data_IF_651342980814
#
_entry.id   IF_651342980814
#
_cell.length_a   1.000
_cell.length_b   1.000
_cell.length_c   1.000
_cell.angle_alpha   90.00
_cell.angle_beta   90.00
_cell.angle_gamma   90.00
#
_symmetry.space_group_name_H-M   'P 1'
#
loop_
_entity.id
_entity.type
_entity.pdbx_description
1 polymer ?
#
# COMPACT_ATOMS: atom_id res chain seq x y z
N UNK A 1 -25.51 -6.82 31.80
CA UNK A 1 -26.41 -5.41 31.01
C UNK A 1 -25.21 -4.42 31.10
N UNK A 2 -24.75 -4.89 29.96
CA UNK A 2 -23.68 -3.35 29.84
C UNK A 2 -24.06 -1.94 29.55
N UNK A 3 -23.80 -0.98 30.54
CA UNK A 3 -24.81 0.33 30.60
C UNK A 3 -23.99 1.26 29.11
N UNK A 4 -24.96 1.60 28.42
CA UNK A 4 -24.71 2.33 27.30
C UNK A 4 -23.80 3.34 27.54
N UNK A 5 -22.54 3.28 26.86
CA UNK A 5 -21.66 4.40 26.89
C UNK A 5 -22.69 5.72 26.76
N UNK A 6 -22.30 6.47 27.32
CA UNK A 6 -22.62 7.93 27.45
C UNK A 6 -22.23 8.98 25.94
N UNK A 7 -21.22 8.16 25.84
CA UNK A 7 -21.12 9.01 24.10
C UNK A 7 -21.75 8.14 22.96
N UNK A 8 -22.14 6.97 23.01
CA UNK A 8 -23.06 6.47 22.21
C UNK A 8 -23.91 7.16 21.88
N UNK A 9 -24.80 7.68 23.23
CA UNK A 9 -26.18 8.87 22.95
C UNK A 9 -25.70 9.61 22.42
N UNK A 10 -24.79 10.72 22.64
CA UNK A 10 -24.60 11.39 22.24
C UNK A 10 -24.48 11.70 20.41
N UNK A 11 -23.80 10.19 20.27
CA UNK A 11 -23.49 9.99 18.41
C UNK A 11 -24.25 9.86 18.10
N UNK A 12 -25.79 9.26 18.46
CA UNK A 12 -26.79 8.81 18.09
C UNK A 12 -27.97 9.96 17.76
N UNK A 13 -27.85 11.32 18.49
CA UNK A 13 -28.49 11.94 18.34
C UNK A 13 -27.56 13.05 17.34
N UNK A 14 -26.43 12.94 16.57
CA UNK A 14 -25.64 13.69 15.61
C UNK A 14 -24.96 12.44 14.48
N UNK A 15 -25.90 11.72 14.54
CA UNK A 15 -25.62 11.02 13.00
C UNK A 15 -25.34 11.47 11.68
N UNK A 16 -25.86 12.35 11.32
CA UNK A 16 -25.47 13.10 10.25
C UNK A 16 -23.92 13.86 10.37
N UNK A 17 -23.17 14.29 11.64
CA UNK A 17 -21.75 14.56 11.43
C UNK A 17 -20.74 13.43 11.33
N UNK A 18 -21.18 12.21 10.79
CA UNK A 18 -20.17 10.92 10.19
C UNK A 18 -20.46 11.21 8.90
N UNK A 19 -21.45 11.64 8.34
CA UNK A 19 -21.35 11.62 6.87
C UNK A 19 -20.22 12.37 6.45
N UNK A 20 -19.84 12.42 5.12
CA UNK A 20 -18.42 12.93 4.55
C UNK A 20 -17.09 11.69 5.25
N UNK A 21 -16.90 11.32 5.85
CA UNK A 21 -15.68 10.59 6.16
C UNK A 21 -14.97 10.35 4.88
N UNK A 22 -13.94 10.86 4.67
CA UNK A 22 -12.95 11.01 3.53
C UNK A 22 -11.76 9.10 3.88
N UNK A 23 -11.27 8.65 3.35
CA UNK A 23 -10.43 7.38 3.56
C UNK A 23 -9.32 7.00 2.46
N UNK A 24 -7.71 6.96 3.07
CA UNK A 24 -6.72 6.89 1.86
C UNK A 24 -6.58 5.07 2.42
N UNK A 25 -5.30 4.62 1.22
CA UNK A 25 -4.81 3.46 1.62
C UNK A 25 -3.34 3.85 1.34
N UNK A 26 -2.36 3.28 2.00
CA UNK A 26 -1.14 3.30 1.53
C UNK A 26 -0.55 1.57 2.33
N UNK A 27 -0.65 0.81 0.73
CA UNK A 27 -0.27 -0.77 1.30
C UNK A 27 1.27 -0.80 0.49
N UNK A 28 2.44 -1.84 1.60
CA UNK A 28 3.51 -2.03 1.11
C UNK A 28 3.43 -3.48 0.54
N UNK A 29 4.55 -3.84 -0.53
CA UNK A 29 5.08 -5.14 -0.72
C UNK A 29 6.69 -5.01 -1.50
N UNK A 30 7.01 -6.46 -0.59
CA UNK A 30 8.40 -6.49 -1.58
C UNK A 30 8.58 -7.04 -3.00
N UNK A 31 9.12 -6.64 -3.38
CA UNK A 31 9.69 -7.09 -5.16
C UNK A 31 10.27 -8.35 -5.04
N UNK A 32 9.55 -9.64 -5.09
CA UNK A 32 10.71 -10.86 -5.44
C UNK A 32 10.52 -11.36 -6.36
N UNK A 33 11.78 -12.08 -6.63
CA UNK A 33 11.78 -13.48 -7.61
C UNK A 33 10.72 -14.14 -7.27
N UNK A 34 10.54 -15.29 -8.49
CA UNK A 34 9.38 -16.03 -8.54
C UNK A 34 9.93 -17.77 -7.23
N UNK A 35 10.96 -16.97 -6.89
CA UNK A 35 11.46 -17.87 -5.84
C UNK A 35 11.52 -17.59 -4.87
N UNK A 36 10.78 -16.20 -4.28
CA UNK A 36 10.45 -15.79 -3.51
C UNK A 36 11.57 -15.32 -2.78
N UNK A 37 12.40 -14.47 -3.33
CA UNK A 37 13.98 -14.06 -2.90
C UNK A 37 13.81 -12.80 -3.10
N UNK A 38 14.29 -11.64 -2.47
CA UNK A 38 14.33 -9.91 -2.40
C UNK A 38 14.72 -9.83 -4.00
N UNK A 39 14.21 -8.74 -4.47
CA UNK A 39 14.81 -8.35 -5.92
C UNK A 39 15.98 -7.46 -5.69
N UNK A 40 16.69 -7.30 -6.51
CA UNK A 40 17.55 -6.47 -6.44
C UNK A 40 18.24 -5.43 -7.75
N UNK A 41 16.89 -5.27 -8.50
CA UNK A 41 16.66 -4.83 -9.52
C UNK A 41 16.38 -3.65 -9.28
N UNK A 42 16.65 -2.85 -9.97
CA UNK A 42 16.01 -0.92 -9.80
C UNK A 42 14.16 -0.69 -9.80
N UNK A 43 14.15 0.43 -9.52
CA UNK A 43 12.76 0.54 -8.95
C UNK A 43 12.33 0.45 -10.79
N UNK A 44 11.20 -0.09 -11.48
CA UNK A 44 10.94 -0.52 -13.23
C UNK A 44 10.52 0.62 -13.72
N UNK A 45 11.58 1.29 -14.50
CA UNK A 45 11.07 2.56 -14.99
C UNK A 45 9.52 2.63 -15.30
N UNK A 46 9.03 1.91 -15.76
CA UNK A 46 7.57 2.08 -16.46
C UNK A 46 6.85 2.45 -15.19
N UNK A 47 7.07 2.23 -13.82
CA UNK A 47 6.38 3.35 -12.94
C UNK A 47 6.51 4.26 -12.55
N UNK A 48 7.99 5.22 -13.40
CA UNK A 48 7.65 6.53 -12.98
C UNK A 48 9.07 6.97 -12.52
N UNK A 49 8.95 7.78 -11.32
CA UNK A 49 9.93 8.23 -10.54
C UNK A 49 9.18 7.95 -9.09
N UNK A 50 9.78 7.20 -7.81
CA UNK A 50 9.33 6.81 -6.80
C UNK A 50 9.61 8.17 -6.26
N UNK A 51 10.46 9.10 -6.19
CA UNK A 51 10.36 10.47 -5.67
C UNK A 51 9.05 11.22 -5.95
N UNK A 52 8.51 11.18 -7.00
CA UNK A 52 7.53 12.30 -7.73
C UNK A 52 6.31 11.74 -8.27
N UNK A 53 6.22 10.51 -7.48
CA UNK A 53 4.63 9.45 -8.17
C UNK A 53 3.80 9.67 -7.00
N UNK A 54 2.40 10.13 -7.39
CA UNK A 54 1.39 10.41 -6.33
C UNK A 54 0.99 9.05 -5.81
N UNK A 55 1.25 8.07 -6.80
CA UNK A 55 0.29 6.54 -6.61
C UNK A 55 1.26 5.97 -6.16
N UNK A 56 2.52 5.89 -6.51
CA UNK A 56 3.29 4.60 -6.76
C UNK A 56 4.70 5.09 -6.30
N UNK A 57 5.35 4.32 -5.10
CA UNK A 57 6.65 4.82 -4.41
C UNK A 57 7.45 3.50 -4.04
N UNK A 58 8.49 4.27 -3.05
CA UNK A 58 9.21 3.48 -2.82
C UNK A 58 9.47 3.56 -1.14
N UNK A 59 9.36 3.11 -0.10
CA UNK A 59 9.62 3.12 1.27
C UNK A 59 11.22 2.45 1.43
N UNK A 60 11.44 2.10 2.50
CA UNK A 60 12.98 2.00 2.64
C UNK A 60 13.65 1.44 2.20
N UNK A 61 12.84 0.15 1.47
CA UNK A 61 14.24 -0.28 0.09
C UNK A 61 13.75 -0.11 -1.39
N UNK A 62 14.48 0.12 -2.24
CA UNK A 62 14.24 0.07 -3.21
C UNK A 62 13.67 -1.17 -4.13
N UNK A 63 13.71 -2.01 -3.40
CA UNK A 63 12.58 -3.11 -3.50
C UNK A 63 11.12 -3.20 -2.37
N UNK A 64 10.96 -2.03 -1.91
CA UNK A 64 9.84 -2.10 -1.27
C UNK A 64 8.62 -1.13 -1.82
N UNK A 65 8.36 -1.35 -2.71
CA UNK A 65 7.21 -0.85 -3.38
C UNK A 65 5.60 -0.46 -2.14
N UNK A 66 5.45 0.88 -2.21
CA UNK A 66 4.07 0.96 -1.19
C UNK A 66 3.28 1.80 -2.42
N UNK A 67 2.12 1.61 -2.37
CA UNK A 67 0.64 2.08 -3.25
C UNK A 67 0.12 2.70 -2.49
N UNK A 68 -0.30 3.95 -3.16
CA UNK A 68 -1.25 4.96 -2.43
C UNK A 68 -2.45 5.63 -3.01
N UNK A 69 -3.02 5.60 -2.52
CA UNK A 69 -4.70 5.94 -3.23
C UNK A 69 -4.46 7.64 -3.10
N UNK A 70 -5.59 7.79 -3.84
CA UNK A 70 -6.43 9.49 -3.57
C UNK A 70 -7.28 9.26 -2.34
N UNK A 71 -7.94 10.29 -1.79
CA UNK A 71 -8.63 10.25 -0.84
C UNK A 71 -10.10 9.96 -1.61
N UNK A 72 -10.73 9.11 -1.09
CA UNK A 72 -12.53 8.94 -1.29
C UNK A 72 -13.24 8.76 -0.17
N UNK A 73 -14.24 9.21 -0.54
CA UNK A 73 -15.55 9.21 0.11
C UNK A 73 -16.35 8.02 0.02
N UNK A 74 -15.74 6.69 -0.83
CA UNK A 74 -16.83 5.31 -0.64
C UNK A 74 -15.74 4.09 -0.37
N UNK A 75 -15.60 3.58 0.52
CA UNK A 75 -15.04 2.32 0.25
C UNK A 75 -14.57 1.68 -1.23
N UNK A 76 -15.60 1.96 -1.67
CA UNK A 76 -15.84 0.95 -3.55
C UNK A 76 -14.63 1.74 -4.09
N UNK A 77 -14.82 3.19 -4.17
CA UNK A 77 -13.66 3.54 -4.80
C UNK A 77 -12.82 3.56 -4.48
N UNK A 78 -12.29 3.68 -3.39
CA UNK A 78 -11.04 3.25 -2.88
C UNK A 78 -10.21 2.16 -3.16
N UNK A 79 -11.09 0.94 -3.03
CA UNK A 79 -10.95 0.08 -3.14
C UNK A 79 -10.57 -0.62 -4.64
N UNK A 80 -11.65 -0.03 -5.71
CA UNK A 80 -11.12 0.37 -7.13
C UNK A 80 -9.81 0.91 -7.62
N UNK A 81 -9.63 1.52 -6.99
CA UNK A 81 -8.36 3.06 -7.27
C UNK A 81 -7.21 1.78 -6.75
N UNK A 82 -6.87 1.30 -5.52
CA UNK A 82 -6.07 0.45 -5.13
C UNK A 82 -5.86 -0.69 -5.74
N UNK A 83 -7.04 -1.28 -6.77
CA UNK A 83 -7.06 -2.80 -7.47
C UNK A 83 -6.40 -2.60 -8.99
N UNK A 84 -6.60 -1.10 -9.64
CA UNK A 84 -6.62 -0.96 -10.87
C UNK A 84 -4.68 -0.30 -10.82
N UNK A 85 -3.87 0.53 -9.42
CA UNK A 85 -2.70 0.36 -9.07
C UNK A 85 -1.83 -0.73 -9.14
N UNK A 86 -2.46 -1.79 -8.36
CA UNK A 86 -1.62 -3.08 -7.92
C UNK A 86 -1.53 -3.88 -9.26
N UNK A 87 -2.77 -3.71 -10.27
CA UNK A 87 -2.51 -4.41 -11.62
C UNK A 87 -1.85 -3.77 -12.40
N UNK A 88 -1.53 -2.52 -12.80
CA UNK A 88 -0.72 -2.09 -13.63
C UNK A 88 0.50 -2.44 -12.87
N UNK A 89 0.59 -2.00 -11.58
CA UNK A 89 2.32 -2.34 -11.05
C UNK A 89 2.87 -3.86 -11.70
N UNK A 90 1.59 -5.10 -11.13
CA UNK A 90 2.08 -5.97 -11.43
C UNK A 90 2.26 -6.66 -12.82
N UNK A 91 1.87 -5.74 -13.69
CA UNK A 91 2.33 -5.96 -15.19
C UNK A 91 3.19 -5.57 -15.74
N UNK A 92 3.77 -4.36 -14.92
CA UNK A 92 5.46 -3.72 -15.20
C UNK A 92 6.64 -4.90 -14.42
N UNK A 93 6.57 -5.69 -13.82
CA UNK A 93 7.13 -6.19 -12.64
C UNK A 93 8.32 -7.56 -13.45
N UNK A 94 7.97 -7.72 -14.83
CA UNK A 94 8.38 -9.05 -15.76
C UNK A 94 8.42 -9.95 -14.97
N UNK A 95 9.58 -10.85 -14.68
CA UNK A 95 10.02 -12.14 -13.61
C UNK A 95 10.21 -12.26 -12.30
N UNK A 96 9.16 -10.82 -11.72
CA UNK A 96 8.88 -10.36 -10.05
C UNK A 96 7.72 -10.40 -10.08
N UNK A 97 7.81 -10.38 -8.95
CA UNK A 97 6.22 -10.42 -8.00
C UNK A 97 6.30 -9.62 -6.88
N UNK A 98 4.74 -9.42 -6.26
CA UNK A 98 4.75 -8.33 -4.84
C UNK A 98 4.84 -9.73 -4.06
N UNK A 99 5.10 -9.28 -3.01
CA UNK A 99 5.11 -10.19 -1.50
C UNK A 99 4.14 -9.42 -1.21
N UNK A 100 3.10 -10.45 -0.90
CA UNK A 100 1.83 -9.82 -0.19
C UNK A 100 1.63 -10.27 0.93
N UNK A 101 2.85 -10.80 1.82
CA UNK A 101 2.73 -10.99 3.62
C UNK A 101 3.50 -10.47 4.02
N UNK A 102 3.07 -9.81 5.80
CA UNK A 102 3.52 -8.47 6.18
C UNK A 102 4.91 -9.03 6.68
N UNK A 103 5.17 -10.73 6.95
CA UNK A 103 6.14 -11.38 7.60
C UNK A 103 7.36 -11.60 5.73
N UNK A 104 8.47 -10.88 6.18
CA UNK A 104 9.26 -11.05 4.68
C UNK A 104 9.40 -12.33 3.97
N UNK A 105 9.98 -11.88 2.85
CA UNK A 105 10.43 -13.02 1.69
C UNK A 105 11.74 -13.28 2.22
N UNK A 106 12.34 -14.11 1.66
CA UNK A 106 13.94 -14.70 1.69
C UNK A 106 14.61 -13.21 1.81
N UNK A 107 15.17 -12.65 3.10
CA UNK A 107 15.90 -11.42 2.76
C UNK A 107 17.46 -11.74 3.08
N UNK A 108 18.36 -10.99 2.18
CA UNK A 108 19.35 -10.98 2.39
C UNK A 108 20.01 -10.67 3.53
N UNK A 109 21.49 -10.79 4.23
CA UNK A 109 22.41 -9.72 4.98
C UNK A 109 21.13 -8.17 5.17
N UNK A 110 21.59 -7.80 6.39
CA UNK A 110 21.02 -6.17 6.23
C UNK A 110 21.61 -5.51 5.65
N UNK A 111 23.18 -5.14 5.78
CA UNK A 111 23.98 -4.17 4.62
C UNK A 111 23.87 -4.81 3.27
N UNK A 112 23.23 -5.89 2.79
CA UNK A 112 22.96 -6.01 1.43
C UNK A 112 21.54 -5.81 1.10
N UNK A 113 20.79 -4.88 1.91
CA UNK A 113 19.08 -4.76 1.66
C UNK A 113 19.28 -3.25 0.96
N UNK A 114 19.03 -3.19 -0.47
CA UNK A 114 19.18 -1.66 -1.10
C UNK A 114 18.20 -1.01 -0.47
N UNK A 115 18.83 0.55 0.09
CA UNK A 115 17.85 1.57 0.53
C UNK A 115 17.40 2.55 -0.59
N UNK A 116 15.86 2.74 -0.63
CA UNK A 116 15.53 2.95 -2.40
C UNK A 116 16.39 4.75 -2.11
N UNK A 117 16.78 5.11 -3.35
CA UNK A 117 17.26 5.93 -4.33
C UNK A 117 16.92 6.96 -5.00
#
# INVERSE_FOLDING_TARGET
>A
MTSSNPRYAVLRQHLPALKGILRGIEKEGLRVTESGVLAKTPHPAALGSALTNPRITTDYSEALLELITGTHDSSTTLLDELEQTHRFVAQQLDHELIWNQSMPAHLPPEADIPIAW
#
